data_IF_534371487155
#
_entry.id   IF_534371487155
#
_cell.length_a   1.000
_cell.length_b   1.000
_cell.length_c   1.000
_cell.angle_alpha   90.00
_cell.angle_beta   90.00
_cell.angle_gamma   90.00
#
_symmetry.space_group_name_H-M   'P 1'
#
loop_
_entity.id
_entity.type
_entity.pdbx_description
1 polymer ?
#
# COMPACT_ATOMS: atom_id res chain seq x y z
N UNK A 1 -24.17 -9.67 5.31
CA UNK A 1 -23.37 -10.06 5.51
C UNK A 1 -21.87 -10.00 5.35
N UNK A 2 -20.82 -10.61 5.86
CA UNK A 2 -19.62 -10.28 6.15
C UNK A 2 -18.97 -11.27 5.80
N UNK A 3 -17.98 -10.93 4.84
CA UNK A 3 -16.78 -12.16 4.63
C UNK A 3 -15.87 -11.03 4.68
N UNK A 4 -14.73 -12.00 4.93
CA UNK A 4 -13.41 -11.48 5.47
C UNK A 4 -12.81 -10.38 4.63
N UNK A 5 -11.79 -8.97 5.26
CA UNK A 5 -12.14 -7.95 4.66
C UNK A 5 -12.82 -6.80 4.73
N UNK A 6 -14.18 -7.01 4.71
CA UNK A 6 -14.89 -5.72 5.22
C UNK A 6 -15.29 -5.02 6.01
N UNK A 7 -15.44 -3.65 6.28
CA UNK A 7 -16.42 -3.11 7.06
C UNK A 7 -17.69 -2.71 7.50
N UNK A 8 -17.90 -2.44 8.51
CA UNK A 8 -19.37 -2.24 8.58
C UNK A 8 -19.65 -0.65 8.28
N UNK A 9 -20.77 0.11 7.69
CA UNK A 9 -20.71 1.34 7.48
C UNK A 9 -22.00 1.79 7.41
N UNK A 10 -22.19 3.40 7.48
CA UNK A 10 -23.66 3.71 7.69
C UNK A 10 -24.00 3.72 6.06
N UNK A 11 -25.33 3.56 5.31
CA UNK A 11 -25.29 3.41 3.88
C UNK A 11 -24.81 4.77 3.57
N UNK A 12 -24.34 4.51 1.92
CA UNK A 12 -23.90 5.88 1.35
C UNK A 12 -22.74 6.37 2.31
N UNK A 13 -22.08 6.44 3.14
CA UNK A 13 -20.56 6.90 3.83
C UNK A 13 -19.70 6.12 3.63
N UNK A 14 -19.67 5.09 2.81
CA UNK A 14 -18.18 4.62 2.57
C UNK A 14 -18.34 4.34 0.91
N UNK A 15 -17.49 4.44 -0.05
CA UNK A 15 -16.49 4.26 -1.02
C UNK A 15 -15.76 2.94 -1.06
N UNK A 16 -15.65 2.46 -2.06
CA UNK A 16 -14.59 1.29 -2.36
C UNK A 16 -13.53 2.19 -3.51
N UNK A 17 -12.58 1.53 -3.05
CA UNK A 17 -11.61 1.83 -4.37
C UNK A 17 -10.55 1.39 -4.30
N UNK A 18 -9.97 0.68 -5.86
CA UNK A 18 -8.65 0.27 -6.08
C UNK A 18 -7.39 0.63 -6.47
N UNK A 19 -7.32 1.84 -6.25
CA UNK A 19 -6.14 2.44 -6.80
C UNK A 19 -6.24 3.83 -6.26
N UNK A 20 -5.03 4.43 -5.62
CA UNK A 20 -5.07 5.74 -5.06
C UNK A 20 -3.77 5.75 -4.67
N UNK A 21 -3.28 7.58 -4.72
CA UNK A 21 -1.65 7.89 -4.40
C UNK A 21 -1.87 7.82 -3.38
N UNK A 22 -0.44 7.70 -2.70
CA UNK A 22 -0.06 8.02 -1.25
C UNK A 22 1.50 8.86 -1.38
N UNK A 23 1.61 8.71 -0.57
CA UNK A 23 3.10 9.61 -0.11
C UNK A 23 3.42 8.47 1.39
N UNK A 24 4.36 7.63 0.76
CA UNK A 24 5.00 6.40 2.45
C UNK A 24 6.33 7.12 2.53
N UNK A 25 6.39 6.65 3.61
CA UNK A 25 8.12 6.36 4.14
C UNK A 25 8.11 5.00 4.36
N UNK A 26 9.49 5.00 3.19
CA UNK A 26 10.12 3.45 4.22
C UNK A 26 11.25 3.49 4.89
N UNK A 27 11.01 2.28 5.69
CA UNK A 27 11.92 2.42 6.99
C UNK A 27 13.25 2.01 6.15
N UNK A 28 14.46 2.85 7.21
CA UNK A 28 15.73 2.74 6.87
C UNK A 28 16.63 1.04 7.51
N UNK A 29 17.21 0.53 6.66
CA UNK A 29 17.92 -0.70 7.62
C UNK A 29 18.21 -0.64 9.21
N UNK A 30 18.07 0.52 9.13
CA UNK A 30 18.87 0.54 10.86
C UNK A 30 17.04 0.41 11.66
N UNK A 31 16.07 0.58 11.45
CA UNK A 31 14.98 0.71 11.61
C UNK A 31 14.51 -0.83 11.28
N UNK A 32 15.15 -1.32 10.59
CA UNK A 32 14.58 -2.73 10.96
C UNK A 32 13.44 -2.99 9.22
N UNK A 33 13.70 -2.12 8.35
CA UNK A 33 13.33 -2.31 6.75
C UNK A 33 13.93 -2.73 5.71
N UNK A 34 14.38 -2.56 4.77
CA UNK A 34 14.58 -3.32 3.56
C UNK A 34 16.09 -2.71 3.45
N UNK A 35 16.83 -4.07 3.22
CA UNK A 35 18.48 -4.15 2.99
C UNK A 35 18.58 -3.47 0.93
N UNK A 36 17.60 -3.59 0.46
CA UNK A 36 17.56 -3.59 -0.78
C UNK A 36 16.46 -2.50 -1.43
N UNK A 37 16.85 -1.46 -2.41
CA UNK A 37 15.62 -0.54 -2.67
C UNK A 37 14.40 -1.91 -3.66
N UNK A 38 13.12 -1.04 -3.70
CA UNK A 38 12.29 -1.44 -4.67
C UNK A 38 12.32 -0.59 -6.08
N UNK A 39 11.60 -1.93 -6.83
CA UNK A 39 11.01 -0.62 -8.29
C UNK A 39 10.12 -0.88 -8.29
N UNK A 40 9.25 0.23 -9.56
CA UNK A 40 8.04 0.30 -9.85
C UNK A 40 7.74 -1.76 -10.37
N UNK A 41 6.55 -2.21 -10.08
CA UNK A 41 5.89 -3.08 -10.05
C UNK A 41 6.03 -3.68 -8.63
N UNK A 42 6.40 -3.48 -7.83
CA UNK A 42 6.92 -3.95 -6.50
C UNK A 42 5.44 -4.44 -5.82
N UNK A 43 5.20 -5.77 -5.42
CA UNK A 43 4.03 -6.37 -5.04
C UNK A 43 4.05 -6.34 -3.72
N UNK A 44 4.42 -5.84 -2.93
CA UNK A 44 3.77 -5.74 -1.19
C UNK A 44 2.35 -5.58 -0.61
N UNK A 45 2.23 -6.21 0.44
CA UNK A 45 1.14 -6.00 1.60
C UNK A 45 0.69 -5.47 1.94
N UNK A 46 -0.06 -4.85 1.81
CA UNK A 46 -0.69 -3.12 2.49
C UNK A 46 -1.80 -3.85 3.70
N UNK A 47 -0.97 -3.28 5.01
CA UNK A 47 -2.00 -3.35 5.86
C UNK A 47 -2.93 -2.04 5.84
N UNK A 48 -4.86 -2.37 5.57
CA UNK A 48 -5.30 -1.28 5.73
C UNK A 48 -6.75 -1.82 6.87
N UNK A 49 -6.08 -0.87 8.08
CA UNK A 49 -7.21 -1.47 9.59
C UNK A 49 -6.98 -2.93 9.82
N UNK A 50 -7.61 -3.73 8.95
CA UNK A 50 -7.28 -5.28 9.50
C UNK A 50 -7.24 -6.31 8.42
N UNK A 51 -7.25 -5.52 7.39
CA UNK A 51 -6.82 -6.34 6.11
C UNK A 51 -5.65 -6.28 5.75
N UNK A 52 -4.98 -7.15 5.17
CA UNK A 52 -3.85 -7.48 4.30
C UNK A 52 -4.16 -7.66 2.86
N UNK A 53 -3.85 -6.29 2.09
CA UNK A 53 -4.23 -6.73 0.49
C UNK A 53 -3.20 -6.48 -0.21
N UNK A 54 -2.88 -7.53 -0.96
CA UNK A 54 -1.45 -7.40 -2.27
C UNK A 54 -1.85 -6.56 -2.86
N UNK A 55 -1.01 -5.47 -3.50
CA UNK A 55 -0.95 -4.18 -3.70
C UNK A 55 -0.02 -4.66 -5.26
N UNK A 56 -0.10 -3.25 -6.00
CA UNK A 56 1.09 -3.04 -6.75
C UNK A 56 1.56 -1.53 -6.16
N UNK A 57 3.09 -1.18 -6.39
CA UNK A 57 3.49 -0.25 -6.50
C UNK A 57 3.69 0.45 -7.84
N UNK A 58 3.36 1.61 -7.89
CA UNK A 58 4.01 2.36 -9.35
C UNK A 58 4.90 3.60 -8.50
N UNK A 59 5.82 3.77 -9.15
CA UNK A 59 6.55 5.07 -8.62
C UNK A 59 6.42 6.18 -9.77
N UNK A 60 6.72 7.65 -9.15
CA UNK A 60 6.24 8.10 -10.40
C UNK A 60 7.97 8.49 -11.23
N UNK A 61 7.30 8.94 -12.45
CA UNK A 61 8.43 9.21 -13.43
C UNK A 61 10.00 10.15 -13.07
N UNK A 62 9.68 10.94 -12.12
CA UNK A 62 10.64 11.79 -11.65
C UNK A 62 11.40 11.00 -10.66
N UNK A 63 10.93 9.93 -10.18
CA UNK A 63 11.95 9.20 -8.81
C UNK A 63 12.77 8.18 -10.03
N UNK A 64 13.87 8.02 -9.63
CA UNK A 64 15.16 7.42 -10.27
C UNK A 64 14.71 5.97 -10.80
N UNK A 65 13.45 5.73 -10.59
CA UNK A 65 12.91 4.03 -10.81
C UNK A 65 12.71 3.04 -9.76
N UNK A 66 13.68 3.58 -8.68
CA UNK A 66 14.01 3.20 -7.28
C UNK A 66 13.65 3.74 -6.18
N UNK A 67 13.09 2.93 -5.01
CA UNK A 67 12.80 3.94 -3.89
C UNK A 67 13.41 2.88 -2.69
N UNK A 68 14.26 3.72 -1.99
CA UNK A 68 14.66 3.38 -0.48
C UNK A 68 13.98 3.01 0.95
#
# INVERSE_FOLDING_TARGET
>A
MVAYYKVIAKPGSCKTYKKFEAEIYVLTKDEGGRHTAFLSNYRPQFYLRTADITGRVELPEDEDGYAW
#
